data_IF_595011054211
#
_entry.id   IF_595011054211
#
_cell.length_a   1.000
_cell.length_b   1.000
_cell.length_c   1.000
_cell.angle_alpha   90.00
_cell.angle_beta   90.00
_cell.angle_gamma   90.00
#
_symmetry.space_group_name_H-M   'P 1'
#
loop_
_entity.id
_entity.type
_entity.pdbx_description
1 polymer ?
#
# COMPACT_ATOMS: atom_id res chain seq x y z
N UNK A 1 7.59 -37.14 -11.18
CA UNK A 1 6.76 -36.08 -11.91
C UNK A 1 6.76 -35.05 -9.90
N UNK A 2 7.75 -34.02 -10.10
CA UNK A 2 8.11 -33.26 -9.43
C UNK A 2 6.78 -32.17 -9.47
N UNK A 3 5.68 -32.39 -8.21
CA UNK A 3 4.61 -31.71 -7.84
C UNK A 3 5.32 -30.17 -7.31
N UNK A 4 6.19 -29.81 -8.05
CA UNK A 4 6.31 -28.10 -7.24
C UNK A 4 5.33 -27.47 -6.39
N UNK A 5 5.63 -27.19 -5.15
CA UNK A 5 4.97 -26.78 -4.08
C UNK A 5 3.60 -25.62 -5.00
N UNK A 6 2.61 -24.81 -5.04
CA UNK A 6 1.57 -24.16 -5.56
C UNK A 6 1.91 -22.65 -5.59
N UNK A 7 3.03 -22.65 -3.97
CA UNK A 7 3.60 -21.22 -3.64
C UNK A 7 4.86 -20.59 -4.66
N UNK A 8 5.22 -21.73 -5.15
CA UNK A 8 6.69 -21.18 -6.07
C UNK A 8 5.97 -20.51 -7.50
N UNK A 9 5.08 -21.08 -8.16
CA UNK A 9 4.45 -20.01 -9.04
C UNK A 9 3.46 -18.93 -8.75
N UNK A 10 2.56 -18.73 -7.67
CA UNK A 10 2.19 -17.90 -7.23
C UNK A 10 2.66 -16.53 -7.47
N UNK A 11 2.07 -15.85 -8.63
CA UNK A 11 3.12 -14.60 -8.52
C UNK A 11 2.25 -12.70 -8.27
N UNK A 12 0.66 -13.76 -8.09
CA UNK A 12 -0.51 -12.57 -7.72
C UNK A 12 -1.03 -13.20 -7.07
N UNK A 13 -1.01 -12.77 -5.80
CA UNK A 13 -2.47 -12.73 -5.04
C UNK A 13 -3.64 -11.89 -4.71
N UNK A 14 -4.91 -12.44 -5.12
CA UNK A 14 -6.44 -11.64 -4.87
C UNK A 14 -6.97 -12.53 -3.71
N UNK A 15 -7.05 -11.26 -2.58
CA UNK A 15 -7.99 -11.74 -1.28
C UNK A 15 -9.14 -10.69 -1.59
N UNK A 16 -10.10 -11.33 -1.51
CA UNK A 16 -11.57 -10.07 -1.92
C UNK A 16 -12.86 -11.30 -0.81
N UNK A 17 -12.79 -10.18 0.18
CA UNK A 17 -13.86 -10.56 1.35
C UNK A 17 -14.96 -9.87 0.98
N UNK A 18 -15.83 -10.52 1.13
CA UNK A 18 -17.46 -9.94 1.30
C UNK A 18 -18.26 -9.88 2.49
N UNK A 19 -17.58 -10.25 3.49
CA UNK A 19 -17.85 -10.52 4.87
C UNK A 19 -17.99 -9.54 5.67
N UNK A 20 -18.73 -8.33 5.75
CA UNK A 20 -18.36 -6.67 6.35
C UNK A 20 -18.07 -6.31 7.42
N UNK A 21 -18.87 -7.78 8.68
CA UNK A 21 -18.16 -7.50 9.71
C UNK A 21 -17.54 -8.48 10.37
N UNK A 22 -16.17 -8.90 9.42
CA UNK A 22 -15.46 -9.95 10.22
C UNK A 22 -14.02 -8.71 9.97
N UNK A 23 -13.21 -8.39 10.82
CA UNK A 23 -11.86 -7.45 10.99
C UNK A 23 -11.37 -8.50 11.33
N UNK A 24 -9.79 -8.46 10.31
CA UNK A 24 -8.77 -9.64 10.52
C UNK A 24 -8.00 -9.10 11.25
N UNK A 25 -7.41 -9.69 12.43
CA UNK A 25 -6.38 -9.51 12.91
C UNK A 25 -5.12 -10.37 12.69
N UNK A 26 -4.08 -8.99 12.08
CA UNK A 26 -2.98 -8.92 10.92
C UNK A 26 -1.61 -9.87 11.60
N UNK A 27 -1.75 -10.04 13.81
CA UNK A 27 -0.90 -10.62 14.11
C UNK A 27 -0.71 -11.83 13.69
N UNK A 28 -1.90 -12.84 13.02
CA UNK A 28 -2.03 -13.90 12.62
C UNK A 28 -1.69 -14.35 10.99
N UNK A 29 -1.25 -13.61 10.25
CA UNK A 29 -1.14 -13.13 8.70
C UNK A 29 0.45 -13.15 8.53
N UNK A 30 0.67 -14.49 7.53
CA UNK A 30 1.98 -14.71 7.86
C UNK A 30 2.24 -15.18 6.28
N UNK A 31 2.83 -14.39 5.63
CA UNK A 31 2.83 -14.42 3.57
C UNK A 31 4.30 -14.20 3.23
N UNK A 32 4.91 -14.14 3.96
CA UNK A 32 6.51 -13.91 3.84
C UNK A 32 7.28 -15.48 2.70
N UNK A 33 6.54 -16.63 3.16
CA UNK A 33 6.55 -17.92 2.42
C UNK A 33 6.50 -18.02 0.95
N UNK A 34 5.67 -16.99 0.33
CA UNK A 34 5.45 -16.73 -0.91
C UNK A 34 6.33 -15.68 -2.07
N UNK A 35 7.37 -16.44 -1.58
CA UNK A 35 9.13 -15.82 -2.23
C UNK A 35 8.80 -15.27 -3.88
N UNK A 36 7.59 -15.80 -4.55
CA UNK A 36 7.91 -15.54 -5.90
C UNK A 36 6.41 -14.85 -6.26
N UNK A 37 5.91 -14.36 -4.76
CA UNK A 37 4.57 -13.11 -4.91
C UNK A 37 4.98 -11.52 -5.14
N UNK A 38 4.53 -11.18 -6.32
CA UNK A 38 5.16 -10.41 -7.10
C UNK A 38 3.79 -8.49 -6.69
N UNK A 39 2.64 -9.28 -6.64
CA UNK A 39 1.41 -8.90 -6.88
C UNK A 39 0.35 -8.99 -5.53
N UNK A 40 -0.06 -7.59 -4.68
CA UNK A 40 -1.01 -8.30 -3.85
C UNK A 40 -2.18 -7.43 -3.93
N UNK A 41 -2.96 -8.02 -3.79
CA UNK A 41 -4.62 -7.38 -3.92
C UNK A 41 -5.48 -7.67 -2.75
N UNK A 42 -5.55 -6.81 -1.83
CA UNK A 42 -6.75 -6.98 -0.95
C UNK A 42 -7.68 -6.08 -1.20
N UNK A 43 -8.68 -7.10 -1.28
CA UNK A 43 -10.24 -6.28 -1.31
C UNK A 43 -11.08 -6.49 -0.28
N UNK A 44 -11.34 -5.79 0.07
CA UNK A 44 -12.65 -5.79 1.58
C UNK A 44 -12.40 -6.92 2.46
N UNK A 45 -11.06 -7.02 2.78
CA UNK A 45 -10.34 -7.54 3.57
C UNK A 45 -9.90 -6.13 5.00
N UNK A 46 -11.50 -6.10 5.71
CA UNK A 46 -11.12 -5.22 6.94
C UNK A 46 -10.26 -5.75 8.16
N UNK A 47 -9.27 -4.64 8.45
CA UNK A 47 -8.10 -4.95 9.28
C UNK A 47 -7.51 -3.60 10.06
N UNK A 48 -7.03 -3.24 11.26
CA UNK A 48 -6.37 -2.01 11.57
C UNK A 48 -5.25 -1.48 11.39
N UNK A 49 -4.75 -2.13 11.27
CA UNK A 49 -3.16 -2.61 10.69
C UNK A 49 -2.53 -3.43 9.31
N UNK A 50 -1.90 -3.19 8.59
CA UNK A 50 -1.00 -3.94 7.83
C UNK A 50 -0.07 -5.23 8.85
N UNK A 51 -0.13 -6.18 8.04
CA UNK A 51 1.61 -7.28 8.86
C UNK A 51 2.76 -6.52 8.72
N UNK A 52 3.25 -7.06 9.70
CA UNK A 52 4.51 -6.47 9.66
C UNK A 52 5.44 -7.06 8.35
N UNK A 53 6.14 -5.59 8.17
CA UNK A 53 6.97 -5.97 6.66
C UNK A 53 7.83 -7.07 6.18
N UNK A 54 8.05 -8.17 7.68
CA UNK A 54 8.71 -9.45 7.33
C UNK A 54 7.87 -10.26 7.11
N UNK A 55 6.71 -10.11 7.84
CA UNK A 55 5.57 -11.08 7.38
C UNK A 55 4.96 -10.88 6.02
N UNK A 56 5.29 -10.16 5.06
CA UNK A 56 4.85 -9.70 4.14
C UNK A 56 5.85 -10.67 3.38
N UNK A 57 5.33 -10.97 1.80
CA UNK A 57 6.56 -11.32 0.40
C UNK A 57 7.69 -10.30 0.32
N UNK A 58 8.62 -11.04 0.21
CA UNK A 58 10.26 -10.07 -0.20
C UNK A 58 9.72 -9.33 -1.10
N UNK A 59 9.22 -9.79 -2.32
CA UNK A 59 9.54 -9.45 -3.69
C UNK A 59 8.37 -9.10 -4.04
N UNK A 60 7.59 -8.14 -3.12
CA UNK A 60 6.62 -7.29 -3.58
C UNK A 60 6.85 -6.40 -4.77
N UNK A 61 5.65 -6.03 -5.69
CA UNK A 61 6.49 -5.21 -6.66
C UNK A 61 5.53 -4.46 -6.32
N UNK A 62 3.79 -4.81 -6.11
CA UNK A 62 2.69 -3.87 -6.73
C UNK A 62 1.96 -4.42 -5.06
N UNK A 63 1.64 -3.34 -5.18
CA UNK A 63 0.49 -3.68 -3.74
C UNK A 63 -1.09 -2.68 -4.05
N UNK A 64 -1.97 -3.52 -4.03
CA UNK A 64 -3.55 -2.71 -4.46
C UNK A 64 -4.22 -3.20 -3.27
N UNK A 65 -4.50 -2.24 -2.02
CA UNK A 65 -5.79 -1.75 -0.77
C UNK A 65 -6.97 -1.52 -1.25
N UNK A 66 -7.82 -2.25 -0.90
CA UNK A 66 -9.67 -1.33 -1.24
C UNK A 66 -9.89 -1.52 -0.27
N UNK A 67 -11.20 -0.78 -0.06
CA UNK A 67 -11.94 -1.66 1.05
C UNK A 67 -11.82 -2.41 2.72
N UNK A 68 -10.04 -2.11 2.95
CA UNK A 68 -9.66 -2.46 4.30
C UNK A 68 -9.55 -2.06 5.04
N UNK A 69 -10.21 -0.93 5.16
CA UNK A 69 -10.36 0.34 6.03
C UNK A 69 -9.60 0.02 7.33
N UNK A 70 -8.05 0.45 6.82
CA UNK A 70 -6.99 0.74 7.72
C UNK A 70 -6.97 1.88 8.54
N UNK A 71 -6.85 1.24 10.01
CA UNK A 71 -6.92 2.38 10.93
C UNK A 71 -5.53 3.06 11.27
N UNK A 72 -4.42 2.16 11.26
CA UNK A 72 -2.83 2.95 11.49
C UNK A 72 -2.92 2.59 10.24
N UNK A 73 -1.92 4.03 9.53
CA UNK A 73 -1.27 4.38 8.03
C UNK A 73 -0.51 3.34 7.55
N UNK A 74 -0.62 2.24 6.36
CA UNK A 74 -0.21 1.57 6.02
C UNK A 74 1.27 1.93 5.50
N UNK A 75 1.72 3.49 5.71
CA UNK A 75 3.00 3.62 4.84
C UNK A 75 3.94 3.04 6.06
N UNK A 76 3.99 3.18 7.12
CA UNK A 76 4.49 2.43 8.00
C UNK A 76 5.19 1.05 8.03
N UNK A 77 4.23 0.39 7.33
CA UNK A 77 5.08 -1.08 7.06
C UNK A 77 5.28 -1.22 5.93
N UNK A 78 4.70 -0.35 4.65
CA UNK A 78 4.84 -0.35 3.18
C UNK A 78 6.14 0.37 2.51
N UNK A 79 6.93 1.20 3.89
CA UNK A 79 7.82 1.98 3.64
C UNK A 79 9.20 0.97 3.66
N UNK A 80 9.17 -0.03 4.39
CA UNK A 80 10.50 -1.00 4.69
C UNK A 80 10.42 -1.96 3.57
N UNK A 81 9.68 -1.92 2.55
CA UNK A 81 9.13 -3.10 1.11
C UNK A 81 10.59 -2.85 0.25
N UNK A 82 11.21 -3.54 0.20
CA UNK A 82 12.70 -3.15 -0.82
C UNK A 82 12.04 -2.70 -2.24
N UNK A 83 11.41 -3.79 -2.52
CA UNK A 83 10.93 -3.97 -4.18
C UNK A 83 10.24 -3.36 -4.82
N UNK A 84 9.10 -2.27 -4.04
CA UNK A 84 7.42 -2.10 -4.00
C UNK A 84 7.71 -1.06 -5.35
N UNK A 85 7.08 -1.14 -6.12
CA UNK A 85 7.09 -0.32 -7.42
C UNK A 85 5.97 0.49 -8.01
N UNK A 86 4.62 0.08 -6.99
CA UNK A 86 3.77 0.81 -7.54
C UNK A 86 2.56 0.30 -6.10
N UNK A 87 2.66 1.50 -5.41
CA UNK A 87 1.00 1.25 -4.55
C UNK A 87 -0.04 1.71 -4.89
N UNK A 88 -1.23 1.22 -4.87
CA UNK A 88 -2.36 1.70 -4.73
C UNK A 88 -3.27 1.84 -3.41
N UNK A 89 -3.96 2.83 -3.05
CA UNK A 89 -4.69 3.20 -2.25
C UNK A 89 -5.91 3.49 -2.23
N UNK A 90 -7.02 2.41 -2.50
CA UNK A 90 -8.33 2.61 -3.46
C UNK A 90 -9.18 2.85 -2.16
N UNK A 91 -10.16 3.28 -3.04
CA UNK A 91 -11.47 3.33 -2.11
C UNK A 91 -11.78 2.97 -0.52
N UNK A 92 -12.13 3.83 0.33
CA UNK A 92 -11.74 2.94 1.72
C UNK A 92 -10.81 1.84 2.06
N UNK A 93 -9.62 2.37 1.48
CA UNK A 93 -8.38 1.15 1.85
C UNK A 93 -7.51 2.12 3.60
N UNK A 94 -7.95 2.70 3.75
CA UNK A 94 -7.89 3.78 5.23
C UNK A 94 -8.63 4.54 5.22
N UNK A 95 -8.39 4.79 6.73
CA UNK A 95 -9.33 5.96 7.14
C UNK A 95 -9.18 6.16 7.93
N UNK A 96 -7.63 7.10 7.95
CA UNK A 96 -6.71 7.62 8.98
C UNK A 96 -6.96 9.26 7.98
N UNK A 97 -6.18 10.50 8.68
CA UNK A 97 -6.27 11.62 8.46
C UNK A 97 -4.93 11.72 7.46
N UNK A 98 -3.90 10.96 7.68
CA UNK A 98 -2.34 11.37 7.33
C UNK A 98 -1.87 9.98 6.85
N UNK A 99 -1.35 10.33 5.76
CA UNK A 99 -0.12 9.80 5.20
C UNK A 99 1.44 10.20 5.79
N UNK A 100 2.13 9.37 6.31
CA UNK A 100 3.41 9.59 6.80
C UNK A 100 4.72 8.93 5.80
N UNK A 101 5.14 9.03 5.05
CA UNK A 101 6.52 8.68 4.12
C UNK A 101 7.69 9.39 4.70
N UNK A 102 8.32 8.54 5.77
CA UNK A 102 9.58 8.58 6.06
C UNK A 102 10.68 8.75 5.32
N UNK A 103 11.12 9.47 5.83
CA UNK A 103 12.56 10.56 4.85
C UNK A 103 14.27 9.43 5.15
N UNK A 104 13.99 8.71 6.21
CA UNK A 104 14.85 7.66 6.34
C UNK A 104 15.57 7.04 5.56
N UNK A 105 16.84 6.82 5.71
CA UNK A 105 17.38 5.81 4.20
C UNK A 105 16.78 4.77 4.26
N UNK A 106 16.54 4.34 3.03
CA UNK A 106 15.94 2.86 2.84
C UNK A 106 14.56 2.49 2.44
N UNK A 107 13.76 3.61 3.42
CA UNK A 107 12.34 3.57 2.55
C UNK A 107 12.02 3.95 1.45
N UNK A 108 10.83 3.55 0.85
CA UNK A 108 10.44 3.21 -0.24
C UNK A 108 11.74 3.56 -1.32
N UNK A 109 12.42 2.90 -1.09
CA UNK A 109 13.86 2.91 -2.41
C UNK A 109 13.49 2.36 -3.81
N UNK A 110 12.48 1.74 -4.18
CA UNK A 110 11.73 1.79 -5.71
C UNK A 110 10.27 1.93 -5.78
N UNK A 111 9.97 2.67 -5.26
CA UNK A 111 8.50 3.36 -5.36
C UNK A 111 8.53 4.41 -6.63
N UNK A 112 7.63 4.09 -7.40
CA UNK A 112 7.71 4.62 -8.28
C UNK A 112 6.31 5.72 -8.95
N UNK A 113 5.37 4.46 -8.34
CA UNK A 113 3.81 5.11 -8.71
C UNK A 113 3.05 5.11 -7.03
N UNK A 114 2.45 6.11 -6.87
CA UNK A 114 1.74 5.81 -5.44
C UNK A 114 0.22 6.70 -6.37
N UNK A 115 -0.93 5.56 -5.84
CA UNK A 115 -1.92 6.03 -6.45
C UNK A 115 -3.10 5.93 -5.17
N UNK A 116 -3.82 7.12 -4.97
CA UNK A 116 -4.68 7.54 -3.84
C UNK A 116 -5.99 7.63 -4.42
N UNK A 117 -6.98 6.96 -3.94
CA UNK A 117 -8.27 6.78 -4.59
C UNK A 117 -9.36 6.71 -3.53
N UNK A 118 -10.27 8.06 -3.32
CA UNK A 118 -11.25 7.88 -2.49
C UNK A 118 -10.85 7.39 -1.51
N UNK A 119 -10.34 8.00 -0.81
CA UNK A 119 -9.89 8.45 1.01
C UNK A 119 -10.27 9.81 1.42
N UNK A 120 -11.72 9.92 1.63
CA UNK A 120 -12.57 11.27 1.79
C UNK A 120 -11.91 11.63 3.42
N UNK A 121 -11.70 10.89 4.17
CA UNK A 121 -10.96 11.44 5.54
C UNK A 121 -9.26 11.84 5.59
N UNK A 122 -8.98 11.70 4.32
CA UNK A 122 -7.28 12.12 3.94
C UNK A 122 -7.57 13.88 4.06
N UNK A 123 -6.74 14.13 4.90
CA UNK A 123 -6.48 15.46 5.19
C UNK A 123 -4.90 16.02 4.73
N UNK A 124 -4.09 15.01 4.76
CA UNK A 124 -2.62 15.57 4.39
C UNK A 124 -1.95 14.13 4.16
N UNK A 125 -0.89 14.54 3.05
CA UNK A 125 0.22 13.72 2.81
C UNK A 125 1.67 14.26 3.13
N UNK A 126 2.34 13.62 4.11
CA UNK A 126 3.70 13.75 4.51
C UNK A 126 5.04 13.20 3.88
N UNK A 127 5.67 14.05 3.22
CA UNK A 127 6.71 13.21 2.57
C UNK A 127 8.24 14.22 3.35
N UNK A 128 9.21 13.15 3.89
CA UNK A 128 9.70 14.00 4.26
C UNK A 128 11.25 13.85 3.04
N UNK A 129 12.32 14.44 3.70
CA UNK A 129 13.19 14.37 2.44
C UNK A 129 14.08 12.85 2.66
N UNK A 130 14.20 12.53 0.87
CA UNK A 130 14.28 11.40 0.61
C UNK A 130 13.50 10.29 1.13
N UNK A 131 12.19 10.77 1.59
CA UNK A 131 11.23 9.10 1.41
C UNK A 131 10.71 8.62 0.30
N UNK A 132 10.82 9.29 -0.29
CA UNK A 132 10.43 8.52 -2.04
C UNK A 132 11.29 8.61 -2.81
N UNK A 133 12.60 8.56 -3.04
CA UNK A 133 13.39 9.30 -4.15
C UNK A 133 12.81 8.75 -5.67
N UNK A 134 12.62 7.46 -5.82
CA UNK A 134 12.16 7.12 -7.26
C UNK A 134 10.74 7.65 -7.60
N UNK A 135 9.67 8.34 -6.70
CA UNK A 135 8.76 8.87 -7.38
C UNK A 135 8.56 9.64 -8.45
N UNK A 136 7.85 9.04 -9.47
CA UNK A 136 7.47 9.79 -10.50
C UNK A 136 6.24 9.97 -10.69
N UNK A 137 5.13 8.98 -10.60
CA UNK A 137 3.63 9.34 -10.93
C UNK A 137 2.74 9.48 -9.52
N UNK A 138 2.96 10.52 -9.10
CA UNK A 138 1.65 10.61 -7.94
C UNK A 138 -0.22 10.89 -8.59
N UNK A 139 -1.07 9.69 -8.01
CA UNK A 139 -2.62 10.31 -8.68
C UNK A 139 -3.59 10.39 -7.35
N UNK A 140 -3.92 11.54 -7.25
CA UNK A 140 -4.86 11.63 -6.10
C UNK A 140 -6.02 12.04 -6.74
N UNK A 141 -7.32 11.17 -6.14
CA UNK A 141 -8.63 11.43 -6.95
C UNK A 141 -9.88 11.00 -5.92
N UNK A 142 -11.02 12.06 -6.17
CA UNK A 142 -12.34 11.49 -5.17
C UNK A 142 -11.60 11.49 -3.55
N UNK A 143 -10.77 12.24 -3.53
CA UNK A 143 -10.31 12.77 -2.05
C UNK A 143 -10.54 13.65 -1.55
N UNK A 144 -10.67 14.27 0.04
CA UNK A 144 -10.43 15.73 0.61
C UNK A 144 -10.33 16.62 -1.03
N UNK A 145 -10.65 18.03 -1.27
CA UNK A 145 -10.19 18.53 -2.38
C UNK A 145 -9.23 19.36 -1.30
N UNK A 146 -9.48 19.72 0.23
CA UNK A 146 -8.52 20.13 1.03
C UNK A 146 -7.42 19.73 1.56
N UNK A 147 -6.69 18.28 0.89
CA UNK A 147 -5.92 17.50 1.38
C UNK A 147 -4.78 18.27 1.12
N UNK A 148 -3.90 18.61 2.08
CA UNK A 148 -2.44 19.08 1.93
C UNK A 148 -1.47 18.12 1.30
N UNK A 149 -1.20 18.50 0.09
CA UNK A 149 0.19 17.63 -0.76
C UNK A 149 1.33 18.36 -0.31
N UNK A 150 2.67 17.71 -0.41
CA UNK A 150 3.80 18.49 -0.30
C UNK A 150 4.25 18.90 -2.00
N UNK A 151 4.79 19.91 -2.08
CA UNK A 151 4.83 20.81 -3.36
C UNK A 151 5.73 19.93 -4.14
N UNK A 152 6.90 19.29 -3.58
CA UNK A 152 7.72 18.06 -4.92
C UNK A 152 6.50 17.03 -4.87
N UNK A 153 5.77 16.57 -4.48
CA UNK A 153 4.69 16.02 -5.46
C UNK A 153 3.77 16.57 -6.34
N UNK A 154 3.26 17.78 -5.57
CA UNK A 154 2.52 18.60 -6.90
C UNK A 154 2.81 18.61 -8.20
N UNK A 155 4.61 18.69 -8.40
CA UNK A 155 4.67 18.91 -9.32
C UNK A 155 4.67 17.37 -10.70
N UNK A 156 4.91 16.09 -10.09
CA UNK A 156 4.29 14.76 -10.52
C UNK A 156 2.47 14.60 -10.23
N UNK A 157 1.69 15.29 -10.00
CA UNK A 157 0.80 15.05 -9.24
C UNK A 157 0.04 14.97 -10.87
N UNK A 158 -1.10 14.21 -10.96
CA UNK A 158 -2.10 14.02 -11.93
C UNK A 158 -2.87 13.86 -11.68
N UNK A 159 -4.51 14.99 -11.81
CA UNK A 159 -5.48 14.58 -11.76
C UNK A 159 -6.60 14.33 -12.64
N UNK A 160 -7.69 13.23 -12.76
CA UNK A 160 -8.33 13.19 -14.02
C UNK A 160 -9.99 13.70 -13.52
N UNK A 161 -9.82 15.03 -14.16
CA UNK A 161 -11.18 15.21 -14.28
C UNK A 161 -12.66 14.65 -14.07
#
# INVERSE_FOLDING_TARGET
MDETPVSHKLETLRLDTLIRSFKLETNSVNLSRYENLRKLHLHGTRMSELPQHDKLPPNLTKITLERTHLEKDPMETLKKLQNLKMLKLGRMSYTGEKLACSGEPGNFPQLEVLEVKGLYELEMVVVEEGGMPRLKDFHIFRCDPETRIPDGMRKIMRTTM
#
